data_IF_549279847690
#
_entry.id   IF_549279847690
#
_cell.length_a   1.000
_cell.length_b   1.000
_cell.length_c   1.000
_cell.angle_alpha   90.00
_cell.angle_beta   90.00
_cell.angle_gamma   90.00
#
_symmetry.space_group_name_H-M   'P 1'
#
loop_
_entity.id
_entity.type
_entity.pdbx_description
1 polymer ?
#
# COMPACT_ATOMS: atom_id res chain seq x y z
N UNK A 1 -27.77 -16.26 51.88
CA UNK A 1 -27.27 -16.71 53.09
C UNK A 1 -26.07 -17.14 53.05
N UNK A 2 -24.74 -16.73 53.21
CA UNK A 2 -24.09 -16.18 54.19
C UNK A 2 -23.02 -14.94 53.86
N UNK A 3 -23.11 -13.67 54.78
CA UNK A 3 -22.03 -12.93 54.48
C UNK A 3 -21.00 -13.14 55.13
N UNK A 4 -19.76 -13.07 54.65
CA UNK A 4 -18.76 -13.10 55.47
C UNK A 4 -18.01 -11.96 55.31
N UNK A 5 -17.27 -11.15 56.44
CA UNK A 5 -16.97 -9.80 57.34
C UNK A 5 -15.63 -10.16 57.32
N UNK A 6 -14.45 -9.46 56.71
CA UNK A 6 -13.09 -8.95 57.03
C UNK A 6 -12.63 -8.13 57.72
N UNK A 7 -12.48 -7.93 58.97
CA UNK A 7 -11.93 -6.76 59.96
C UNK A 7 -10.95 -6.06 58.80
N UNK A 8 -10.74 -4.53 59.64
CA UNK A 8 -9.78 -3.84 59.09
C UNK A 8 -8.43 -3.68 60.11
N UNK A 9 -7.59 -3.72 60.47
CA UNK A 9 -6.45 -3.84 61.02
C UNK A 9 -5.91 -1.65 60.70
N UNK A 10 -6.07 -1.15 62.01
CA UNK A 10 -5.17 0.05 62.43
C UNK A 10 -3.88 -0.04 62.76
N UNK A 11 -2.49 0.46 62.27
CA UNK A 11 -1.30 0.45 62.29
C UNK A 11 -0.95 1.96 62.75
N UNK A 12 -0.96 2.12 64.16
CA UNK A 12 -0.71 3.81 64.81
C UNK A 12 0.99 3.42 64.75
N UNK A 13 1.22 4.78 64.25
CA UNK A 13 3.09 4.78 63.90
C UNK A 13 3.22 6.13 65.06
N UNK A 14 4.29 5.27 65.78
CA UNK A 14 5.17 6.16 66.88
C UNK A 14 6.01 7.25 66.64
N UNK A 15 5.72 8.01 66.61
CA UNK A 15 7.14 9.39 66.08
C UNK A 15 7.95 9.57 67.35
N UNK A 16 9.04 9.12 67.03
CA UNK A 16 10.66 9.23 67.85
C UNK A 16 11.11 10.83 67.67
N UNK A 17 11.07 12.02 68.41
CA UNK A 17 11.84 13.17 67.95
C UNK A 17 13.41 12.58 68.67
N UNK A 18 14.68 12.17 67.92
CA UNK A 18 15.85 12.71 68.67
C UNK A 18 16.62 13.50 67.91
N UNK A 19 17.03 14.82 69.02
CA UNK A 19 17.77 15.89 68.28
C UNK A 19 19.36 15.12 69.35
N UNK A 20 19.75 15.45 67.58
CA UNK A 20 21.12 14.95 67.25
C UNK A 20 22.10 16.58 66.71
N UNK A 21 23.09 16.72 67.65
CA UNK A 21 23.74 18.36 67.01
C UNK A 21 25.23 17.65 66.33
N UNK A 22 24.92 17.55 64.93
CA UNK A 22 26.17 17.46 64.22
C UNK A 22 26.69 18.05 63.28
N UNK A 23 28.00 18.53 63.41
CA UNK A 23 28.84 19.81 62.64
C UNK A 23 28.57 18.81 61.26
N UNK A 24 27.84 19.20 60.33
CA UNK A 24 28.31 18.97 58.67
C UNK A 24 29.25 19.31 58.09
N UNK A 25 30.17 19.17 57.59
CA UNK A 25 30.99 18.70 56.17
C UNK A 25 30.01 19.16 55.41
N UNK A 26 30.48 20.92 54.03
CA UNK A 26 29.86 20.24 53.13
C UNK A 26 30.16 19.36 52.25
N UNK A 27 28.77 18.55 51.95
CA UNK A 27 28.35 17.66 50.76
C UNK A 27 28.46 17.99 49.13
N UNK A 28 29.74 17.95 48.84
CA UNK A 28 29.83 17.96 46.78
C UNK A 28 28.39 17.44 46.48
N UNK A 29 27.74 18.26 46.07
CA UNK A 29 26.26 18.14 45.32
C UNK A 29 27.32 17.20 44.12
N UNK A 30 26.39 15.84 43.96
CA UNK A 30 26.51 15.11 42.58
C UNK A 30 26.06 15.68 41.16
N UNK A 31 26.47 15.38 40.01
CA UNK A 31 26.24 16.06 38.68
C UNK A 31 25.14 15.31 38.81
N UNK A 32 24.30 16.25 38.49
CA UNK A 32 22.70 15.80 38.03
C UNK A 32 22.82 15.03 36.43
N UNK A 33 22.44 14.06 36.65
CA UNK A 33 22.44 12.97 35.16
C UNK A 33 21.91 13.78 33.97
N UNK A 34 21.93 15.00 33.23
CA UNK A 34 21.54 15.13 32.37
C UNK A 34 19.94 14.02 31.79
N UNK A 35 18.99 14.61 31.53
CA UNK A 35 17.69 13.56 31.25
C UNK A 35 18.24 13.11 29.91
N UNK A 36 18.50 12.23 29.45
CA UNK A 36 18.15 12.20 27.64
C UNK A 36 17.30 12.67 27.18
N UNK A 37 18.16 14.06 25.98
CA UNK A 37 17.48 15.00 25.22
C UNK A 37 16.56 14.02 24.33
N UNK A 38 15.54 13.07 24.38
CA UNK A 38 14.89 12.46 23.69
C UNK A 38 14.57 13.48 22.05
N UNK A 39 15.24 12.47 21.46
CA UNK A 39 15.62 12.64 19.76
C UNK A 39 14.30 13.27 18.99
N UNK A 40 14.23 14.73 18.49
CA UNK A 40 12.60 14.64 18.36
C UNK A 40 12.42 13.54 16.50
N UNK A 41 10.76 13.46 16.80
CA UNK A 41 10.86 12.36 16.04
C UNK A 41 11.07 13.44 14.07
N UNK A 42 11.71 12.47 13.03
CA UNK A 42 11.59 13.09 12.02
C UNK A 42 10.02 14.02 11.66
N UNK A 43 10.48 14.70 11.43
CA UNK A 43 9.40 16.02 10.66
C UNK A 43 8.71 14.95 9.34
N UNK A 44 7.68 15.44 9.27
CA UNK A 44 7.00 14.09 8.22
C UNK A 44 7.63 15.29 7.05
N UNK A 45 7.51 14.33 5.39
CA UNK A 45 7.45 14.56 4.22
C UNK A 45 6.71 15.68 3.93
N UNK A 46 6.89 16.96 3.56
CA UNK A 46 5.79 18.05 2.86
C UNK A 46 5.76 17.34 1.89
N UNK A 47 3.73 17.57 1.15
CA UNK A 47 3.69 17.27 -0.45
C UNK A 47 4.52 17.80 -1.24
N UNK A 48 4.80 17.20 -2.73
CA UNK A 48 5.50 18.24 -3.58
C UNK A 48 4.90 19.70 -3.49
N UNK A 49 6.35 20.34 -4.09
CA UNK A 49 5.78 22.04 -4.11
C UNK A 49 4.37 22.17 -5.29
N UNK A 50 4.93 21.52 -6.56
CA UNK A 50 4.05 21.59 -7.66
C UNK A 50 3.00 20.75 -8.10
N UNK A 51 1.96 20.50 -7.15
CA UNK A 51 1.22 19.51 -7.20
C UNK A 51 -0.33 19.77 -7.15
N UNK A 52 -0.88 19.94 -8.54
CA UNK A 52 -2.22 19.95 -8.10
C UNK A 52 -3.03 18.74 -8.37
N UNK A 53 -4.02 18.99 -7.73
CA UNK A 53 -4.81 17.38 -7.20
C UNK A 53 -5.36 16.67 -8.31
N UNK A 54 -5.05 15.59 -8.11
CA UNK A 54 -5.05 14.36 -9.33
C UNK A 54 -4.05 14.31 -10.08
N UNK A 55 -3.25 14.91 -10.45
CA UNK A 55 -2.23 15.06 -11.09
C UNK A 55 -0.97 13.34 -10.72
N UNK A 56 -0.47 13.32 -11.73
CA UNK A 56 0.23 11.97 -12.05
C UNK A 56 1.62 12.34 -11.55
N UNK A 57 2.26 12.16 -10.42
CA UNK A 57 3.46 12.15 -9.79
C UNK A 57 4.76 11.62 -9.35
N UNK A 58 5.08 10.53 -10.11
CA UNK A 58 5.71 9.30 -9.94
C UNK A 58 6.89 10.02 -9.49
N UNK A 59 7.20 11.21 -10.33
CA UNK A 59 9.02 11.57 -9.96
C UNK A 59 9.39 12.56 -8.31
N UNK A 60 8.24 12.44 -7.58
CA UNK A 60 8.10 13.09 -6.32
C UNK A 60 9.38 12.18 -5.32
N UNK A 61 9.45 11.32 -5.06
CA UNK A 61 9.87 10.08 -4.32
C UNK A 61 11.75 10.39 -4.10
N UNK A 62 11.95 9.87 -2.53
CA UNK A 62 13.14 10.45 -2.11
C UNK A 62 14.41 9.34 -2.59
N UNK A 63 15.60 9.94 -3.24
CA UNK A 63 16.65 9.43 -3.83
C UNK A 63 17.02 8.36 -2.66
N UNK A 64 18.13 7.32 -2.55
CA UNK A 64 18.64 6.93 -1.18
C UNK A 64 19.63 7.20 -1.87
N UNK A 65 20.45 7.97 -2.66
CA UNK A 65 21.67 8.40 -2.90
C UNK A 65 22.81 7.15 -2.90
N UNK A 66 23.80 7.36 -2.64
CA UNK A 66 25.08 6.60 -3.21
C UNK A 66 24.55 4.57 -2.21
N UNK A 67 23.42 5.27 -0.97
CA UNK A 67 23.65 4.03 0.43
C UNK A 67 22.73 2.70 -0.56
N UNK A 68 23.80 2.04 0.11
CA UNK A 68 22.93 0.33 -0.89
C UNK A 68 21.95 0.50 0.75
N UNK A 69 20.88 -0.73 -0.19
CA UNK A 69 19.41 -1.39 0.70
C UNK A 69 20.77 -2.02 2.44
N UNK A 70 21.27 -2.78 1.98
CA UNK A 70 22.20 -3.03 3.27
C UNK A 70 22.25 -2.19 4.37
N UNK A 71 22.90 -0.71 3.88
CA UNK A 71 23.29 0.34 4.71
C UNK A 71 21.79 1.15 5.07
N UNK A 72 21.08 1.37 4.48
CA UNK A 72 20.03 1.88 4.33
C UNK A 72 18.97 1.20 5.70
N UNK A 73 19.12 -0.56 5.67
CA UNK A 73 18.42 -1.52 6.45
C UNK A 73 18.92 -0.75 7.96
N UNK A 74 20.33 -0.05 8.32
CA UNK A 74 20.57 0.37 9.72
C UNK A 74 19.77 1.20 10.03
N UNK A 75 18.86 1.85 9.16
CA UNK A 75 18.02 3.13 9.53
C UNK A 75 17.03 2.82 10.85
N UNK A 76 16.21 4.21 11.61
CA UNK A 76 15.37 3.94 12.58
C UNK A 76 14.13 2.87 12.23
N UNK A 77 13.39 3.90 11.31
CA UNK A 77 12.25 2.87 11.21
C UNK A 77 12.51 1.46 10.51
N UNK A 78 13.89 0.79 9.75
CA UNK A 78 13.91 -0.35 9.45
C UNK A 78 14.01 -1.12 10.61
N UNK A 79 15.02 -0.47 11.59
CA UNK A 79 15.28 -1.36 12.64
C UNK A 79 13.76 -1.15 13.45
N UNK A 80 12.89 -0.92 13.67
CA UNK A 80 12.03 -1.04 14.30
C UNK A 80 11.13 -2.12 13.92
N UNK A 81 10.94 -2.33 12.57
CA UNK A 81 10.25 -3.13 11.68
C UNK A 81 11.33 -4.65 12.13
N UNK A 82 12.73 -4.43 12.50
CA UNK A 82 13.42 -5.76 12.60
C UNK A 82 13.45 -6.29 13.93
N UNK A 83 13.28 -5.09 14.55
CA UNK A 83 12.90 -5.40 16.68
C UNK A 83 11.43 -6.42 17.03
N UNK A 84 10.29 -5.79 15.74
CA UNK A 84 9.75 -6.55 15.40
C UNK A 84 9.08 -7.67 15.06
N UNK A 85 10.15 -8.10 14.56
CA UNK A 85 10.67 -9.58 13.85
C UNK A 85 9.92 -9.66 12.29
N UNK A 86 8.84 -8.72 11.83
CA UNK A 86 8.23 -8.54 10.62
C UNK A 86 7.80 -7.57 10.04
N UNK A 87 7.99 -7.68 8.43
CA UNK A 87 7.53 -6.76 7.94
C UNK A 87 5.70 -6.69 8.05
N UNK A 88 4.90 -5.99 8.14
CA UNK A 88 3.45 -5.80 8.04
C UNK A 88 3.39 -4.82 6.50
N UNK A 89 2.39 -5.85 5.37
CA UNK A 89 1.86 -4.83 4.62
C UNK A 89 0.37 -5.31 3.72
N UNK A 90 0.00 -3.85 3.68
CA UNK A 90 -1.59 -3.90 3.29
C UNK A 90 -1.42 -4.42 2.00
N UNK A 91 -2.27 -5.33 1.34
CA UNK A 91 -2.17 -5.83 0.00
C UNK A 91 -4.14 -6.11 -0.26
N UNK A 92 -4.07 -6.40 -1.91
CA UNK A 92 -5.70 -6.94 -2.19
C UNK A 92 -5.46 -8.78 -1.33
N UNK A 93 -6.51 -8.57 -1.67
CA UNK A 93 -7.18 -10.04 -1.79
C UNK A 93 -7.39 -11.06 -2.47
N UNK A 94 -8.06 -10.27 -3.76
CA UNK A 94 -8.68 -10.63 -4.70
C UNK A 94 -8.88 -10.27 -5.95
N UNK A 95 -7.62 -9.83 -6.21
CA UNK A 95 -6.53 -8.98 -7.42
C UNK A 95 -5.64 -10.15 -8.06
N UNK A 96 -6.28 -10.67 -9.16
CA UNK A 96 -5.59 -12.13 -9.46
C UNK A 96 -4.62 -11.59 -10.20
N UNK A 97 -3.11 -12.30 -10.37
CA UNK A 97 -2.00 -11.60 -10.87
C UNK A 97 -1.48 -10.60 -9.89
N UNK A 98 -1.67 -9.81 -9.23
CA UNK A 98 -0.94 -9.16 -8.41
C UNK A 98 -1.25 -9.56 -6.87
N UNK A 99 -2.58 -9.39 -6.18
CA UNK A 99 -2.85 -10.03 -4.85
C UNK A 99 -3.89 -10.29 -4.94
N UNK A 100 -3.72 -11.65 -4.80
CA UNK A 100 -5.10 -12.88 -4.33
C UNK A 100 -4.85 -14.07 -3.86
N UNK A 101 -5.35 -14.85 -3.01
CA UNK A 101 -5.42 -15.50 -2.12
C UNK A 101 -5.83 -17.02 -3.34
N UNK A 102 -4.84 -17.30 -3.29
CA UNK A 102 -5.00 -18.96 -3.80
C UNK A 102 -6.19 -19.71 -3.10
N UNK A 103 -7.06 -20.58 -4.34
CA UNK A 103 -8.61 -20.52 -3.55
C UNK A 103 -7.88 -22.49 -2.78
N UNK A 104 -7.37 -22.61 -3.27
CA UNK A 104 -6.34 -24.75 -2.75
C UNK A 104 -5.83 -24.24 -1.47
N UNK A 105 -4.91 -23.77 -1.33
CA UNK A 105 -3.79 -23.45 -0.52
C UNK A 105 -4.12 -22.14 0.41
N UNK A 106 -5.15 -21.52 0.24
CA UNK A 106 -5.47 -20.41 1.22
C UNK A 106 -4.45 -19.10 1.06
N UNK A 107 -2.82 -19.60 0.41
CA UNK A 107 -1.96 -18.57 0.68
C UNK A 107 -2.23 -17.39 -0.32
N UNK A 108 -1.99 -16.22 -0.11
CA UNK A 108 -1.40 -14.80 -1.37
C UNK A 108 -0.80 -15.12 -2.24
N UNK A 109 -1.10 -14.84 -3.30
CA UNK A 109 0.05 -14.88 -4.43
C UNK A 109 -0.32 -13.67 -5.45
N UNK A 110 0.75 -13.19 -6.18
CA UNK A 110 0.80 -12.40 -7.28
C UNK A 110 1.90 -11.01 -6.92
N UNK A 111 2.24 -10.25 -7.72
CA UNK A 111 3.56 -9.70 -8.31
C UNK A 111 3.87 -8.77 -6.90
N UNK A 112 2.58 -7.93 -6.31
CA UNK A 112 2.94 -7.63 -5.18
C UNK A 112 3.59 -8.03 -4.02
N UNK A 113 2.62 -9.58 -4.38
CA UNK A 113 3.27 -10.30 -2.83
C UNK A 113 4.76 -10.82 -3.21
N UNK A 114 5.14 -10.73 -4.33
CA UNK A 114 6.33 -10.94 -4.19
C UNK A 114 7.76 -10.23 -4.22
N UNK A 115 7.24 -9.10 -4.42
CA UNK A 115 7.82 -7.79 -4.25
C UNK A 115 7.76 -7.28 -3.07
N UNK A 116 7.08 -7.55 -1.82
CA UNK A 116 6.97 -7.40 -0.98
C UNK A 116 7.63 -8.50 0.21
N UNK A 117 7.93 -9.95 -0.41
CA UNK A 117 8.92 -10.33 0.03
C UNK A 117 10.06 -10.90 -0.32
N UNK A 118 10.45 -9.71 -1.37
CA UNK A 118 12.03 -9.15 -1.78
C UNK A 118 11.94 -7.89 -0.78
N UNK A 119 11.60 -7.32 -0.86
CA UNK A 119 11.13 -6.38 0.54
C UNK A 119 11.76 -6.61 1.81
N UNK A 120 10.58 -7.59 2.25
CA UNK A 120 11.55 -8.39 3.39
C UNK A 120 12.43 -9.16 3.98
N UNK A 121 12.80 -9.59 2.59
CA UNK A 121 13.88 -10.44 2.37
C UNK A 121 15.35 -9.76 2.68
N UNK A 122 15.24 -8.33 2.10
CA UNK A 122 16.45 -7.19 2.49
C UNK A 122 16.47 -6.58 3.93
N UNK A 123 15.36 -6.13 4.61
CA UNK A 123 15.11 -6.00 5.73
C UNK A 123 15.86 -7.09 7.29
N UNK A 124 15.47 -8.40 6.43
CA UNK A 124 15.84 -9.67 7.47
C UNK A 124 17.47 -10.25 7.13
N UNK A 125 17.56 -9.98 6.09
CA UNK A 125 18.58 -10.91 5.27
C UNK A 125 18.22 -12.67 5.23
N UNK A 126 16.91 -13.01 5.04
CA UNK A 126 16.91 -13.79 4.41
C UNK A 126 16.96 -14.64 3.40
N UNK A 127 17.94 -15.64 3.59
CA UNK A 127 18.22 -16.18 2.25
C UNK A 127 17.12 -16.78 1.14
N UNK A 128 17.16 -17.06 0.09
CA UNK A 128 16.17 -17.32 -1.33
C UNK A 128 15.96 -18.27 -1.05
N UNK A 129 15.77 -19.63 -0.19
CA UNK A 129 15.53 -20.84 -0.17
C UNK A 129 14.90 -20.87 1.11
N UNK A 130 14.31 -19.55 2.33
CA UNK A 130 13.64 -19.23 2.96
C UNK A 130 12.42 -18.62 2.83
N UNK A 131 11.39 -18.70 2.90
CA UNK A 131 9.98 -17.51 3.12
C UNK A 131 10.53 -16.36 4.60
N UNK A 132 10.62 -15.50 4.03
CA UNK A 132 10.74 -14.12 4.76
C UNK A 132 9.61 -13.79 5.41
N UNK A 133 9.92 -12.83 7.06
CA UNK A 133 9.07 -12.74 7.74
C UNK A 133 8.28 -11.75 7.52
N UNK A 134 6.99 -11.90 6.86
CA UNK A 134 6.48 -10.73 6.45
C UNK A 134 4.85 -11.26 6.52
N UNK A 135 3.86 -10.30 6.71
CA UNK A 135 2.49 -10.45 7.34
C UNK A 135 2.05 -9.68 6.73
N UNK A 136 1.26 -10.15 5.78
CA UNK A 136 -0.03 -9.66 4.90
C UNK A 136 -1.57 -9.31 5.63
N UNK A 137 -1.97 -7.90 5.23
CA UNK A 137 -2.91 -7.68 6.01
C UNK A 137 -4.11 -7.70 4.51
N UNK A 138 -5.00 -7.89 4.26
CA UNK A 138 -6.04 -7.77 3.40
C UNK A 138 -6.77 -6.72 3.60
N UNK A 139 -6.68 -5.51 2.45
CA UNK A 139 -7.05 -4.12 2.95
C UNK A 139 -8.05 -4.09 1.60
N UNK A 140 -8.96 -3.03 1.70
CA UNK A 140 -9.79 -2.51 0.28
C UNK A 140 -9.16 -1.12 -0.28
N UNK A 141 -9.72 -1.03 -1.59
CA UNK A 141 -9.07 0.42 -2.34
C UNK A 141 -8.87 1.66 -1.44
N UNK A 142 -10.57 2.16 -0.59
CA UNK A 142 -10.33 2.90 0.25
C UNK A 142 -9.64 3.13 1.49
N UNK A 143 -9.09 1.46 2.10
CA UNK A 143 -8.47 1.58 3.11
C UNK A 143 -6.61 1.67 2.81
N UNK A 144 -5.87 2.01 1.47
CA UNK A 144 -4.62 1.75 0.91
C UNK A 144 -4.51 3.42 1.60
N UNK A 145 -4.63 4.61 1.50
CA UNK A 145 -4.32 5.33 2.49
C UNK A 145 -4.12 5.82 3.90
N UNK A 146 -4.96 5.24 4.44
CA UNK A 146 -5.52 5.32 5.90
C UNK A 146 -4.39 4.14 6.53
N UNK A 147 -4.35 2.90 6.23
CA UNK A 147 -3.63 1.78 6.65
C UNK A 147 -2.07 2.26 6.71
N UNK A 148 -1.13 3.19 6.17
CA UNK A 148 0.04 3.89 6.32
C UNK A 148 0.16 5.62 6.56
N UNK A 149 -1.40 5.96 7.14
CA UNK A 149 -1.42 7.39 7.44
C UNK A 149 -1.88 6.76 9.26
N UNK A 150 -1.22 8.08 10.03
CA UNK A 150 -1.91 8.04 11.61
C UNK A 150 -3.09 8.92 11.39
N UNK A 151 -3.15 10.09 10.39
CA UNK A 151 -4.38 10.56 10.01
C UNK A 151 -5.46 10.35 9.16
N UNK A 152 -6.22 10.11 9.90
CA UNK A 152 -7.81 9.76 9.69
C UNK A 152 -8.20 10.97 8.99
N UNK A 153 -8.73 10.89 7.71
CA UNK A 153 -9.09 12.36 7.28
C UNK A 153 -10.56 11.82 7.33
N UNK A 154 -11.55 12.68 7.26
CA UNK A 154 -13.42 12.56 6.49
C UNK A 154 -13.28 11.55 5.66
N UNK A 155 -14.21 10.81 5.38
CA UNK A 155 -14.87 10.11 4.72
C UNK A 155 -13.60 8.91 4.58
N UNK A 156 -12.59 8.77 5.06
CA UNK A 156 -11.87 7.54 4.93
C UNK A 156 -12.33 6.13 6.32
N UNK A 157 -11.90 5.29 5.77
CA UNK A 157 -12.63 3.92 6.36
C UNK A 157 -11.77 3.54 7.83
N UNK A 158 -11.95 3.56 8.91
CA UNK A 158 -11.51 3.03 9.63
C UNK A 158 -10.01 1.64 9.46
N UNK A 159 -8.54 1.97 9.63
CA UNK A 159 -8.42 0.30 9.21
C UNK A 159 -7.79 0.04 10.94
N UNK A 160 -8.25 -1.00 11.21
CA UNK A 160 -8.14 -1.95 12.49
C UNK A 160 -6.52 -2.16 12.87
N UNK A 161 -5.91 -1.72 11.76
CA UNK A 161 -4.31 -1.92 11.80
C UNK A 161 -3.63 -1.26 10.89
N UNK A 162 -2.96 -0.62 11.69
CA UNK A 162 -1.61 -0.01 10.70
C UNK A 162 -0.74 -0.79 10.03
N UNK A 163 0.02 -0.55 8.76
CA UNK A 163 1.11 -1.28 8.36
C UNK A 163 2.25 -0.93 7.78
N UNK A 164 3.29 -1.67 7.79
CA UNK A 164 4.52 -0.49 7.57
C UNK A 164 4.28 0.01 5.99
N UNK A 165 4.20 -1.19 4.79
CA UNK A 165 3.90 -0.62 3.70
C UNK A 165 2.42 -0.98 3.04
N UNK A 166 2.40 -0.31 2.03
CA UNK A 166 0.74 -0.75 1.04
C UNK A 166 1.44 -1.20 -0.21
N UNK A 167 1.33 -2.58 -0.54
CA UNK A 167 1.39 -2.96 -1.85
C UNK A 167 0.60 -3.52 -2.68
N UNK A 168 -0.28 -2.57 -3.29
CA UNK A 168 -2.01 -2.60 -3.74
C UNK A 168 -2.00 -1.89 -5.06
N UNK A 169 -1.65 -1.97 -5.91
CA UNK A 169 -1.49 -1.12 -7.60
C UNK A 169 -2.00 -0.31 -7.18
N UNK A 170 -1.39 1.11 -6.37
CA UNK A 170 -1.65 1.98 -5.80
C UNK A 170 -1.25 2.91 -6.90
N UNK A 171 -2.11 3.99 -7.27
CA UNK A 171 -1.56 4.86 -8.59
C UNK A 171 -0.66 6.04 -7.60
N UNK A 172 0.19 6.46 -8.06
CA UNK A 172 0.98 7.76 -7.50
C UNK A 172 0.19 8.94 -8.17
N UNK A 173 -0.14 9.71 -7.36
CA UNK A 173 -0.98 10.76 -7.77
C UNK A 173 -0.80 12.38 -6.77
N UNK A 174 -0.84 13.44 -7.05
CA UNK A 174 -0.70 14.54 -5.97
C UNK A 174 -1.84 14.44 -4.72
N UNK A 175 -3.13 13.91 -4.64
CA UNK A 175 -4.06 14.31 -3.68
C UNK A 175 -3.39 13.02 -3.01
N UNK A 176 -2.49 12.14 -3.44
CA UNK A 176 -2.18 10.72 -2.59
C UNK A 176 -1.05 11.56 -1.48
N UNK A 177 -0.23 12.06 -2.31
CA UNK A 177 1.09 12.55 -2.04
C UNK A 177 0.72 13.56 -0.15
N UNK A 178 -0.52 14.32 -0.71
CA UNK A 178 -0.58 14.98 0.75
C UNK A 178 -0.78 14.27 1.87
N UNK A 179 -1.29 12.87 1.87
CA UNK A 179 -0.95 12.03 2.92
C UNK A 179 -0.68 10.93 3.16
N UNK A 180 0.74 10.25 2.69
CA UNK A 180 0.97 9.32 2.25
C UNK A 180 2.45 9.59 1.36
N UNK A 181 3.49 8.99 1.56
CA UNK A 181 4.40 8.71 0.78
C UNK A 181 4.63 7.93 0.23
N UNK A 182 5.22 8.02 -0.98
CA UNK A 182 5.72 6.87 -1.89
C UNK A 182 7.27 6.67 -2.16
N UNK A 183 7.23 5.42 -2.62
CA UNK A 183 8.42 4.72 -3.16
C UNK A 183 8.52 5.25 -4.86
N UNK A 184 9.59 4.99 -5.64
CA UNK A 184 9.85 5.10 -6.88
C UNK A 184 8.31 4.11 -8.00
N UNK A 185 8.15 4.83 -8.72
CA UNK A 185 7.26 3.84 -9.72
C UNK A 185 8.22 2.26 -9.66
N UNK A 186 6.89 1.18 -9.54
CA UNK A 186 7.60 -0.06 -9.53
C UNK A 186 6.96 -0.84 -10.89
N UNK A 187 5.82 0.06 -11.23
CA UNK A 187 5.12 -0.77 -12.51
C UNK A 187 4.25 0.46 -13.40
N UNK A 188 4.25 0.31 -14.79
CA UNK A 188 3.26 1.39 -15.39
C UNK A 188 2.06 0.60 -15.93
N UNK A 189 0.55 1.13 -15.21
CA UNK A 189 -0.23 0.31 -15.72
C UNK A 189 -0.94 1.16 -16.42
N UNK A 190 -2.26 1.58 -16.98
CA UNK A 190 -3.37 2.06 -17.31
C UNK A 190 -4.66 1.56 -17.02
N UNK A 191 -5.82 2.78 -16.91
CA UNK A 191 -7.11 2.56 -16.83
C UNK A 191 -7.41 2.09 -18.67
N UNK A 192 -8.46 1.01 -18.38
CA UNK A 192 -9.25 0.66 -19.75
C UNK A 192 -10.66 -0.36 -19.26
N UNK A 193 -11.36 -0.49 -20.23
CA UNK A 193 -12.67 -0.95 -19.65
C UNK A 193 -12.84 -2.75 -20.16
N UNK A 194 -13.60 -3.09 -19.59
CA UNK A 194 -13.86 -4.69 -19.59
C UNK A 194 -15.31 -4.86 -20.16
N UNK A 195 -15.72 -5.93 -21.33
CA UNK A 195 -16.69 -5.92 -21.72
C UNK A 195 -16.88 -7.31 -22.17
N UNK A 196 -17.92 -7.67 -22.03
CA UNK A 196 -18.77 -9.30 -22.66
C UNK A 196 -17.95 -9.63 -23.88
N UNK A 197 -17.11 -10.47 -24.14
CA UNK A 197 -16.72 -10.92 -25.47
C UNK A 197 -17.46 -11.05 -26.44
N UNK A 198 -19.22 -11.12 -26.76
CA UNK A 198 -20.19 -11.12 -27.63
C UNK A 198 -20.92 -9.66 -27.73
N UNK A 199 -20.78 -8.83 -27.23
CA UNK A 199 -20.58 -7.14 -27.12
C UNK A 199 -21.24 -6.82 -28.68
N UNK A 200 -22.18 -6.47 -29.15
CA UNK A 200 -22.97 -6.08 -30.34
C UNK A 200 -21.89 -5.15 -30.99
N UNK A 201 -21.37 -4.12 -30.09
CA UNK A 201 -20.48 -2.87 -30.03
C UNK A 201 -19.10 -2.67 -30.57
N UNK A 202 -19.03 -4.10 -30.21
CA UNK A 202 -17.41 -4.62 -30.74
C UNK A 202 -17.09 -4.34 -32.51
N UNK A 203 -16.12 -3.61 -32.93
CA UNK A 203 -16.20 -3.85 -34.13
C UNK A 203 -15.78 -5.11 -34.58
N UNK A 204 -16.52 -5.55 -35.91
CA UNK A 204 -16.23 -6.89 -36.56
C UNK A 204 -15.05 -7.15 -36.84
N UNK A 205 -14.29 -6.34 -37.30
CA UNK A 205 -13.20 -6.48 -38.20
C UNK A 205 -11.58 -7.13 -36.98
N UNK A 206 -11.82 -5.75 -35.79
CA UNK A 206 -10.92 -6.08 -34.60
C UNK A 206 -11.41 -6.38 -33.55
N UNK A 207 -12.48 -6.76 -33.21
CA UNK A 207 -13.15 -7.08 -32.29
C UNK A 207 -13.23 -5.94 -30.79
N UNK A 208 -12.62 -5.00 -31.52
CA UNK A 208 -12.38 -3.97 -30.64
C UNK A 208 -13.41 -2.51 -30.20
N UNK A 209 -13.67 -1.87 -29.47
CA UNK A 209 -14.46 -0.80 -28.74
C UNK A 209 -13.48 0.34 -28.07
N UNK A 210 -14.75 1.59 -28.21
CA UNK A 210 -13.85 2.71 -26.82
C UNK A 210 -14.77 2.46 -25.78
N UNK A 211 -14.50 3.30 -25.03
CA UNK A 211 -15.48 3.89 -23.83
C UNK A 211 -16.31 4.54 -24.30
N UNK A 212 -16.05 5.35 -25.66
CA UNK A 212 -17.05 6.52 -26.00
C UNK A 212 -18.38 5.98 -26.68
N UNK A 213 -17.85 4.14 -27.18
CA UNK A 213 -18.97 3.52 -27.73
C UNK A 213 -20.27 3.11 -27.26
N UNK A 214 -20.03 3.37 -25.73
CA UNK A 214 -20.93 2.84 -24.25
C UNK A 214 -22.19 3.89 -24.91
N UNK A 215 -23.63 3.58 -24.63
CA UNK A 215 -25.06 4.34 -24.53
C UNK A 215 -24.85 5.16 -23.44
N UNK A 216 -25.38 6.58 -23.52
CA UNK A 216 -24.99 6.79 -22.31
C UNK A 216 -26.24 6.59 -21.29
N UNK A 217 -25.74 6.36 -20.07
CA UNK A 217 -26.56 6.19 -18.70
C UNK A 217 -26.14 5.01 -18.68
N UNK A 218 -25.27 3.99 -19.08
CA UNK A 218 -24.55 2.64 -19.15
C UNK A 218 -23.72 2.47 -17.50
N UNK A 219 -24.15 1.78 -16.75
CA UNK A 219 -23.33 1.13 -15.49
C UNK A 219 -22.16 0.53 -15.54
N UNK A 220 -21.18 1.28 -14.85
CA UNK A 220 -19.95 0.71 -14.92
C UNK A 220 -19.43 0.50 -13.76
N UNK A 221 -18.86 -0.83 -13.61
CA UNK A 221 -18.62 -1.31 -11.92
C UNK A 221 -17.26 -0.95 -12.18
N UNK A 222 -16.95 -0.13 -10.81
CA UNK A 222 -15.93 0.25 -10.48
C UNK A 222 -15.66 -0.07 -9.09
N UNK A 223 -13.91 -0.17 -8.77
CA UNK A 223 -13.65 -0.17 -7.16
C UNK A 223 -13.10 1.53 -6.52
N UNK A 224 -14.63 1.12 -5.10
CA UNK A 224 -14.26 2.85 -5.18
C UNK A 224 -13.29 3.02 -4.42
N UNK A 225 -12.34 4.13 -3.98
CA UNK A 225 -11.25 4.75 -3.53
C UNK A 225 -10.21 4.83 -4.56
N UNK A 226 -10.83 4.66 -5.89
CA UNK A 226 -10.04 4.56 -6.96
C UNK A 226 -9.46 5.88 -7.78
N UNK A 227 -8.04 5.97 -8.71
CA UNK A 227 -8.26 6.69 -9.47
C UNK A 227 -9.77 6.73 -10.48
N UNK A 228 -9.94 5.55 -10.88
CA UNK A 228 -10.79 4.62 -12.26
C UNK A 228 -12.06 4.96 -11.52
N UNK A 229 -12.45 5.47 -10.57
CA UNK A 229 -14.20 6.58 -10.33
C UNK A 229 -13.74 7.65 -10.67
N UNK A 230 -12.45 8.13 -10.12
CA UNK A 230 -12.06 9.66 -9.69
C UNK A 230 -12.64 10.21 -11.50
N UNK A 231 -11.44 9.46 -12.61
CA UNK A 231 -12.08 9.75 -14.02
C UNK A 231 -13.06 9.63 -14.55
N UNK A 232 -13.72 8.26 -13.85
CA UNK A 232 -15.29 8.64 -14.69
C UNK A 232 -16.25 9.64 -14.41
N UNK A 233 -16.00 9.86 -12.63
CA UNK A 233 -16.91 11.17 -12.10
C UNK A 233 -16.46 12.53 -13.52
N UNK A 234 -15.48 12.70 -13.92
CA UNK A 234 -14.41 14.02 -13.51
C UNK A 234 -15.02 14.21 -15.40
N UNK A 235 -14.39 13.23 -15.99
CA UNK A 235 -14.02 13.36 -17.60
C UNK A 235 -15.20 12.18 -18.08
N UNK A 236 -15.97 11.36 -17.53
CA UNK A 236 -17.14 10.26 -18.66
C UNK A 236 -18.34 10.89 -17.56
N UNK A 237 -19.24 11.72 -17.35
CA UNK A 237 -20.05 12.19 -16.58
C UNK A 237 -21.48 11.40 -17.13
N UNK A 238 -21.42 10.76 -18.44
CA UNK A 238 -22.48 10.68 -19.13
C UNK A 238 -22.64 8.92 -18.69
N UNK A 239 -21.83 8.12 -17.80
CA UNK A 239 -22.14 7.21 -17.10
C UNK A 239 -22.35 6.60 -15.83
N UNK A 240 -22.90 5.73 -15.88
CA UNK A 240 -23.24 5.84 -14.04
C UNK A 240 -22.08 4.96 -13.18
N UNK A 241 -21.16 5.15 -12.28
CA UNK A 241 -20.43 4.38 -11.70
C UNK A 241 -20.75 3.62 -10.71
N UNK A 242 -21.00 2.28 -10.70
CA UNK A 242 -21.25 1.08 -9.77
C UNK A 242 -19.72 0.92 -8.67
N UNK A 243 -19.39 1.76 -7.91
CA UNK A 243 -18.95 1.64 -7.14
C UNK A 243 -18.87 0.55 -6.12
N UNK A 244 -17.55 -0.09 -6.18
CA UNK A 244 -17.56 -1.56 -4.85
C UNK A 244 -16.42 -1.09 -4.18
N UNK A 245 -16.57 -1.71 -2.96
CA UNK A 245 -14.97 -1.69 -1.86
C UNK A 245 -13.86 -2.86 -2.17
N UNK A 246 -14.31 -4.15 -3.14
CA UNK A 246 -13.24 -4.64 -3.51
C UNK A 246 -13.73 -5.37 -5.31
N UNK A 247 -12.61 -4.86 -6.06
CA UNK A 247 -12.89 -4.55 -7.42
C UNK A 247 -13.40 -6.24 -7.75
N UNK A 248 -13.08 -7.32 -7.62
CA UNK A 248 -13.43 -8.65 -7.45
C UNK A 248 -15.02 -9.08 -7.63
N UNK A 249 -16.07 -8.02 -6.50
CA UNK A 249 -16.94 -8.14 -6.90
C UNK A 249 -17.35 -7.28 -7.98
N UNK A 250 -16.85 -6.63 -8.84
CA UNK A 250 -17.57 -6.25 -10.05
C UNK A 250 -17.04 -7.51 -10.73
N UNK A 251 -16.32 -8.61 -11.15
CA UNK A 251 -16.40 -9.77 -11.70
C UNK A 251 -17.28 -10.81 -11.50
N UNK A 252 -18.09 -10.93 -10.57
CA UNK A 252 -18.92 -11.37 -9.82
C UNK A 252 -20.24 -11.07 -10.32
N UNK A 253 -20.30 -9.20 -10.00
CA UNK A 253 -21.65 -8.70 -10.85
C UNK A 253 -21.61 -8.97 -12.62
N UNK A 254 -20.69 -8.95 -12.65
CA UNK A 254 -20.77 -9.22 -14.63
C UNK A 254 -20.73 -10.84 -15.01
N UNK A 255 -20.27 -11.56 -13.85
CA UNK A 255 -20.57 -12.96 -14.62
C UNK A 255 -22.23 -13.16 -14.35
N UNK A 256 -23.07 -12.62 -13.10
CA UNK A 256 -24.06 -12.44 -13.31
C UNK A 256 -24.98 -11.94 -14.09
N UNK A 257 -24.33 -11.25 -14.47
CA UNK A 257 -25.25 -10.13 -16.00
C UNK A 257 -25.81 -8.92 -15.14
N UNK A 258 -25.50 -8.51 -14.06
CA UNK A 258 -26.10 -7.69 -13.41
C UNK A 258 -25.11 -6.40 -14.30
N UNK A 259 -23.96 -6.40 -14.28
CA UNK A 259 -23.12 -5.18 -15.20
C UNK A 259 -22.45 -5.86 -16.34
N UNK A 260 -22.66 -4.89 -17.38
CA UNK A 260 -22.09 -5.35 -18.95
C UNK A 260 -20.56 -4.86 -18.60
N UNK A 261 -20.76 -3.62 -17.87
CA UNK A 261 -19.05 -3.07 -18.39
C UNK A 261 -18.44 -2.57 -16.69
N UNK A 262 -17.07 -3.40 -17.10
CA UNK A 262 -16.36 -3.12 -15.67
C UNK A 262 -15.67 -1.84 -16.29
N UNK A 263 -14.65 -1.02 -15.28
CA UNK A 263 -13.61 -0.07 -15.57
C UNK A 263 -12.17 -0.65 -14.21
N UNK A 264 -11.21 -0.57 -14.82
CA UNK A 264 -9.97 -0.51 -14.16
C UNK A 264 -8.51 -0.74 -14.94
N UNK A 265 -7.70 -0.82 -13.92
CA UNK A 265 -6.48 -0.90 -14.46
C UNK A 265 -6.32 -2.35 -15.46
N UNK A 266 -5.70 -1.67 -16.75
CA UNK A 266 -5.61 -3.06 -17.85
C UNK A 266 -4.77 -4.22 -17.43
N UNK A 267 -4.13 -4.99 -16.36
CA UNK A 267 -3.39 -5.64 -16.25
C UNK A 267 -4.48 -6.19 -14.58
N UNK A 268 -5.26 -5.21 -14.38
CA UNK A 268 -6.19 -6.09 -13.32
C UNK A 268 -7.47 -6.44 -13.91
N UNK A 269 -7.70 -6.16 -15.18
CA UNK A 269 -8.82 -6.22 -16.20
C UNK A 269 -8.61 -7.07 -16.73
N UNK A 270 -6.92 -7.82 -17.28
CA UNK A 270 -6.46 -9.42 -17.85
C UNK A 270 -6.76 -10.28 -16.84
N UNK A 271 -6.47 -10.38 -15.88
CA UNK A 271 -6.60 -10.68 -14.46
C UNK A 271 -8.23 -11.40 -14.64
N UNK A 272 -9.13 -10.76 -14.76
CA UNK A 272 -10.83 -10.73 -14.92
C UNK A 272 -10.63 -11.76 -15.93
N UNK A 273 -10.39 -11.14 -17.19
CA UNK A 273 -10.63 -12.19 -18.72
C UNK A 273 -10.13 -13.62 -18.35
N UNK A 274 -8.33 -13.37 -17.61
CA UNK A 274 -7.90 -14.91 -17.37
C UNK A 274 -9.01 -15.69 -16.56
N UNK A 275 -10.18 -15.18 -15.66
CA UNK A 275 -10.72 -15.81 -14.91
C UNK A 275 -12.38 -16.30 -15.80
N UNK A 276 -12.73 -15.05 -16.82
CA UNK A 276 -13.61 -15.47 -17.28
C UNK A 276 -13.78 -15.46 -18.54
N UNK A 277 -13.96 -16.41 -19.43
CA UNK A 277 -14.06 -16.51 -20.98
C UNK A 277 -14.91 -15.79 -21.73
N UNK A 278 -16.06 -15.37 -21.14
CA UNK A 278 -16.46 -14.71 -21.61
C UNK A 278 -16.24 -13.11 -21.38
N UNK A 279 -15.23 -12.70 -20.71
CA UNK A 279 -14.80 -11.41 -20.15
C UNK A 279 -13.56 -11.03 -21.74
N UNK A 280 -13.73 -9.56 -21.96
CA UNK A 280 -12.86 -8.97 -23.07
C UNK A 280 -12.52 -7.31 -22.42
N UNK A 281 -10.70 -7.20 -22.40
CA UNK A 281 -10.08 -6.18 -22.47
C UNK A 281 -10.30 -5.05 -23.46
N UNK A 282 -10.83 -3.83 -23.45
CA UNK A 282 -10.97 -3.67 -24.90
C UNK A 282 -10.37 -2.02 -24.49
N UNK A 283 -10.35 -0.90 -25.78
CA UNK A 283 -10.17 0.31 -26.02
C UNK A 283 -8.75 0.60 -25.39
N UNK A 284 -8.62 1.90 -26.10
CA UNK A 284 -7.11 2.63 -25.73
C UNK A 284 -7.01 3.02 -24.01
N UNK A 285 -5.65 3.04 -23.91
CA UNK A 285 -5.95 3.84 -22.51
C UNK A 285 -6.65 4.99 -22.05
N UNK A 286 -7.38 5.42 -20.59
CA UNK A 286 -7.78 6.21 -20.59
C UNK A 286 -7.22 7.33 -19.47
N UNK A 287 -6.34 6.31 -19.11
CA UNK A 287 -5.09 7.24 -18.33
C UNK A 287 -4.25 6.75 -18.24
N UNK A 288 -3.03 6.87 -17.42
CA UNK A 288 -1.65 6.57 -16.82
C UNK A 288 -1.37 6.16 -15.70
N UNK A 289 -1.68 5.14 -15.07
CA UNK A 289 -1.43 4.76 -13.65
C UNK A 289 -0.12 4.38 -13.08
N UNK A 290 1.16 5.44 -12.88
CA UNK A 290 2.11 4.25 -12.22
C UNK A 290 2.10 3.98 -10.58
N UNK A 291 2.17 3.17 -10.70
CA UNK A 291 2.67 2.34 -9.34
C UNK A 291 2.94 2.23 -8.48
N UNK A 292 3.00 2.82 -7.55
CA UNK A 292 4.06 3.01 -6.25
C UNK A 292 3.72 2.28 -5.04
N UNK A 293 4.71 1.83 -4.19
CA UNK A 293 4.89 1.81 -2.67
C UNK A 293 4.41 2.72 -1.64
N UNK A 294 3.08 2.38 -1.13
CA UNK A 294 2.78 3.67 -0.09
C UNK A 294 3.32 3.37 1.52
N UNK A 295 3.87 4.43 1.94
CA UNK A 295 4.44 4.42 2.92
C UNK A 295 4.20 5.76 3.57
N UNK A 296 4.35 5.62 5.07
CA UNK A 296 4.42 6.37 6.44
C UNK A 296 5.04 7.60 6.35
N UNK A 297 4.62 8.98 5.56
CA UNK A 297 5.30 10.17 5.36
C UNK A 297 6.17 10.54 6.51
N UNK A 298 6.10 9.94 7.60
CA UNK A 298 6.82 10.52 8.64
C UNK A 298 8.33 9.61 8.97
N UNK A 299 8.38 8.61 7.71
CA UNK A 299 9.30 7.47 8.12
C UNK A 299 9.79 7.28 6.50
N UNK A 300 10.49 8.60 6.34
CA UNK A 300 11.31 8.82 4.84
C UNK A 300 12.56 8.30 4.66
N UNK A 301 13.49 7.60 5.53
CA UNK A 301 14.41 6.72 5.91
C UNK A 301 13.88 5.34 4.84
N UNK A 302 12.41 5.02 5.87
CA UNK A 302 11.89 3.85 4.97
C UNK A 302 11.60 3.85 3.53
N UNK A 303 10.96 5.02 3.12
CA UNK A 303 11.10 5.34 2.21
C UNK A 303 12.41 5.09 0.92
N UNK A 304 13.63 5.45 1.34
CA UNK A 304 14.73 5.54 0.60
C UNK A 304 15.27 3.96 0.82
N UNK A 305 14.79 3.19 1.46
CA UNK A 305 15.59 1.77 1.97
C UNK A 305 14.88 1.01 0.94
N UNK A 306 13.34 1.42 0.61
CA UNK A 306 12.35 0.45 -0.36
C UNK A 306 12.90 0.82 -1.72
N UNK A 307 13.19 2.20 -1.77
CA UNK A 307 13.35 2.55 -3.17
C UNK A 307 14.93 2.48 -3.68
N UNK A 308 15.58 1.55 -2.82
CA UNK A 308 17.20 1.35 -2.79
C UNK A 308 16.77 -0.48 -3.00
N UNK A 309 15.59 -1.32 -2.20
CA UNK A 309 15.62 -2.70 -2.78
C UNK A 309 14.92 -2.33 -4.50
N UNK A 310 13.90 -1.21 -4.49
CA UNK A 310 13.45 -1.68 -5.75
C UNK A 310 14.86 -1.47 -6.68
N UNK A 311 15.92 -0.58 -7.00
CA UNK A 311 16.51 -0.61 -7.79
C UNK A 311 17.33 -1.99 -7.63
N UNK A 312 17.69 -2.66 -6.42
CA UNK A 312 18.85 -4.02 -6.75
C UNK A 312 17.17 -4.67 -7.35
N UNK A 313 16.00 -4.73 -7.11
CA UNK A 313 15.53 -5.81 -7.83
C UNK A 313 15.03 -5.45 -9.34
N UNK A 314 15.34 -4.15 -9.65
CA UNK A 314 15.52 -3.57 -11.33
C UNK A 314 16.01 -4.42 -12.12
N UNK A 315 15.77 -4.87 -13.16
CA UNK A 315 15.96 -5.64 -14.88
C UNK A 315 15.52 -7.27 -14.04
N UNK A 316 16.81 -8.45 -13.88
CA UNK A 316 16.30 -9.66 -14.03
C UNK A 316 15.43 -10.03 -12.78
N UNK A 317 15.52 -9.72 -11.74
CA UNK A 317 14.55 -10.03 -10.65
C UNK A 317 13.25 -9.57 -10.57
N UNK A 318 13.10 -8.41 -11.39
CA UNK A 318 11.92 -7.93 -11.64
C UNK A 318 10.77 -8.90 -12.74
N UNK A 319 12.07 -9.14 -14.17
CA UNK A 319 11.23 -9.78 -14.99
C UNK A 319 11.16 -11.21 -14.47
N UNK A 320 11.91 -11.93 -13.79
CA UNK A 320 11.36 -12.73 -13.15
C UNK A 320 9.72 -13.02 -12.38
N UNK A 321 9.85 -11.67 -11.44
CA UNK A 321 8.28 -11.46 -10.59
C UNK A 321 7.35 -11.57 -11.93
N UNK A 322 7.62 -10.68 -12.48
CA UNK A 322 6.86 -10.15 -13.96
C UNK A 322 6.01 -11.57 -14.54
N UNK A 323 7.30 -12.77 -15.39
CA UNK A 323 6.38 -14.12 -15.90
C UNK A 323 6.46 -14.89 -14.86
N UNK A 324 6.35 -14.62 -13.50
CA UNK A 324 5.82 -16.15 -12.91
C UNK A 324 4.35 -15.43 -12.49
N UNK A 325 4.06 -13.91 -12.60
CA UNK A 325 2.71 -13.75 -12.09
C UNK A 325 1.68 -13.20 -12.91
N UNK A 326 1.93 -13.05 -14.08
CA UNK A 326 1.64 -12.01 -14.86
C UNK A 326 1.99 -12.56 -16.54
N UNK A 327 3.22 -13.30 -16.79
CA UNK A 327 3.79 -14.08 -18.00
C UNK A 327 2.95 -14.81 -18.72
N UNK A 328 2.19 -15.38 -18.07
CA UNK A 328 0.69 -16.42 -19.19
C UNK A 328 -0.04 -15.48 -19.74
N UNK A 329 -0.63 -14.74 -18.96
CA UNK A 329 -1.84 -13.71 -19.16
C UNK A 329 -1.43 -12.61 -20.21
N UNK A 330 -0.45 -11.85 -19.97
CA UNK A 330 0.45 -10.91 -20.65
C UNK A 330 2.09 -11.22 -21.22
N UNK A 331 2.15 -11.96 -22.20
CA UNK A 331 3.42 -12.54 -22.35
C UNK A 331 4.50 -11.62 -22.87
N UNK A 332 4.22 -10.28 -22.98
CA UNK A 332 4.71 -9.16 -23.23
C UNK A 332 5.56 -8.75 -21.86
N UNK A 333 6.89 -8.48 -21.48
CA UNK A 333 7.39 -7.76 -20.06
C UNK A 333 7.40 -6.38 -20.83
N UNK A 334 7.27 -5.28 -20.18
CA UNK A 334 7.39 -4.77 -20.33
C UNK A 334 8.82 -4.15 -19.59
N UNK A 335 9.22 -4.12 -18.81
CA UNK A 335 10.05 -3.74 -17.78
C UNK A 335 9.98 -2.94 -16.83
N UNK A 336 10.74 -2.57 -15.76
CA UNK A 336 10.57 -2.02 -14.68
C UNK A 336 10.68 -0.52 -15.42
N UNK A 337 9.58 0.77 -15.07
CA UNK A 337 9.38 2.48 -15.06
C UNK A 337 11.23 2.32 -14.84
N UNK A 338 12.20 3.53 -15.35
CA UNK A 338 13.02 4.25 -14.99
C UNK A 338 12.73 4.90 -13.64
N UNK A 339 14.11 4.70 -12.67
CA UNK A 339 13.94 5.54 -11.30
C UNK A 339 14.31 6.62 -11.49
N UNK A 340 12.66 7.61 -11.30
CA UNK A 340 13.42 9.02 -11.07
C UNK A 340 13.00 9.67 -9.86
N UNK A 341 13.41 10.61 -9.32
CA UNK A 341 13.32 11.17 -8.32
C UNK A 341 13.21 12.88 -8.41
N UNK A 342 12.44 13.06 -7.05
CA UNK A 342 12.41 14.97 -7.43
C UNK A 342 12.86 15.34 -5.95
N UNK A 343 13.25 14.50 -4.77
CA UNK A 343 13.74 15.19 -3.81
C UNK A 343 15.04 14.42 -3.42
#
# INVERSE_FOLDING_TARGET
MTRSRIPALLAAAVVLAACGTGTGAPQAAAPEAAAPVAAAAPAALPPPEECEPNDILATASLSPGSRTAAQLARTPAVQEIKRRGRLIVGTSGDVLLWGARDPKSGQLQGFDILLAQDIARAIFGTPADRPPPVEFRVINYAQRLPAVSDEVREGQQPVSSQVDLVLHTMTINCTRWEQIAFSIEYYRAGQRILVRADNPKLDPGTGDMQITDLDEGTEICVPAGSTNVELLEKEYKQFKPVAVPEIGECLVKFQRGEIGVITGDDTVLAGFAAQDPYAKVVGAFLSTEPYGIGVDRTKPDLVRFVNAVLEDVRGARWAQIYTATMGKEIPKVPGMPPAEYGR
#
